data_IF_262647835874
#
_entry.id   IF_262647835874
#
_cell.length_a   1.000
_cell.length_b   1.000
_cell.length_c   1.000
_cell.angle_alpha   90.00
_cell.angle_beta   90.00
_cell.angle_gamma   90.00
#
_symmetry.space_group_name_H-M   'P 1'
#
loop_
_entity.id
_entity.type
_entity.pdbx_description
1 polymer ?
#
# COMPACT_ATOMS: atom_id res chain seq x y z
N UNK A 1 -8.29 -3.91 10.74
CA UNK A 1 -7.71 -3.98 9.58
C UNK A 1 -6.73 -3.79 8.17
N UNK A 2 -5.25 -4.55 8.99
CA UNK A 2 -4.22 -5.08 8.29
C UNK A 2 -4.53 -5.77 7.65
N UNK A 3 -5.28 -6.96 6.76
CA UNK A 3 -5.46 -8.17 5.96
C UNK A 3 -5.97 -6.51 4.59
N UNK A 4 -6.84 -5.71 5.06
CA UNK A 4 -6.91 -4.85 4.01
C UNK A 4 -6.32 -4.09 3.32
N UNK A 5 -5.27 -3.78 4.31
CA UNK A 5 -3.99 -2.36 3.78
C UNK A 5 -2.96 -3.15 3.41
N UNK A 6 -2.54 -4.72 3.80
CA UNK A 6 -1.68 -5.59 3.25
C UNK A 6 -1.71 -5.68 1.74
N UNK A 7 -3.29 -6.09 1.03
CA UNK A 7 -3.64 -6.98 -0.15
C UNK A 7 -3.41 -5.30 -1.04
N UNK A 8 -4.14 -4.22 -0.06
CA UNK A 8 -4.42 -3.32 -0.94
C UNK A 8 -3.16 -2.71 -1.29
N UNK A 9 -2.08 -2.44 -0.72
CA UNK A 9 -0.72 -1.75 -0.54
C UNK A 9 -0.01 -2.78 -1.54
N UNK A 10 -0.17 -4.10 -1.35
CA UNK A 10 0.42 -5.04 -2.24
C UNK A 10 -0.06 -4.97 -4.14
N UNK A 11 -0.80 -4.92 -4.18
CA UNK A 11 -1.57 -4.95 -5.36
C UNK A 11 -1.56 -3.62 -5.97
N UNK A 12 -1.29 -2.42 -5.32
CA UNK A 12 -0.85 -1.46 -5.80
C UNK A 12 0.59 -1.64 -6.06
N UNK A 13 1.63 -1.96 -5.78
CA UNK A 13 3.17 -2.05 -5.89
C UNK A 13 3.21 -3.16 -6.58
N UNK A 14 2.74 -3.88 -6.99
CA UNK A 14 2.80 -5.12 -8.09
C UNK A 14 2.81 -4.11 -9.51
N UNK A 15 1.53 -3.58 -9.33
CA UNK A 15 1.17 -3.00 -10.63
C UNK A 15 2.16 -2.36 -10.95
N UNK A 16 2.38 -1.37 -9.97
CA UNK A 16 3.88 -0.21 -10.73
C UNK A 16 4.69 -0.75 -10.71
N UNK A 17 4.95 -2.55 -10.44
CA UNK A 17 6.29 -2.91 -10.91
C UNK A 17 5.98 -3.81 -12.10
N UNK A 18 4.92 -3.99 -12.50
CA UNK A 18 4.80 -4.63 -14.11
C UNK A 18 5.07 -3.50 -14.73
N UNK A 19 4.41 -2.05 -14.75
CA UNK A 19 4.76 -1.36 -15.66
C UNK A 19 5.82 -1.14 -15.79
N UNK A 20 6.71 -0.86 -14.67
CA UNK A 20 8.16 -0.95 -14.32
C UNK A 20 8.30 0.83 -14.05
N UNK A 21 7.45 0.78 -13.06
CA UNK A 21 7.66 2.31 -12.53
C UNK A 21 8.14 2.28 -11.47
N UNK A 22 8.43 1.17 -10.90
CA UNK A 22 9.21 0.96 -9.37
C UNK A 22 10.17 -0.71 -9.62
N UNK A 23 11.49 -0.95 -8.67
CA UNK A 23 12.11 -2.10 -8.62
C UNK A 23 11.20 -3.28 -7.78
N UNK A 24 11.62 -4.63 -8.28
CA UNK A 24 11.36 -4.95 -7.51
C UNK A 24 11.32 -5.54 -5.96
N UNK A 25 12.87 -5.40 -5.59
CA UNK A 25 12.75 -4.83 -3.97
C UNK A 25 11.84 -3.08 -3.01
N UNK A 26 11.49 -2.32 -4.01
CA UNK A 26 11.04 -1.18 -3.74
C UNK A 26 9.50 -2.10 -3.19
N UNK A 27 8.77 -3.45 -4.43
CA UNK A 27 7.29 -3.66 -3.60
C UNK A 27 7.75 -3.53 -1.85
N UNK A 28 8.35 -4.73 -1.77
CA UNK A 28 8.39 -4.73 -0.20
C UNK A 28 8.31 -3.85 1.05
N UNK A 29 9.57 -2.81 0.36
CA UNK A 29 9.35 -1.56 1.47
C UNK A 29 8.29 -0.60 0.97
N UNK A 30 7.68 -0.31 -0.24
CA UNK A 30 6.71 0.22 -0.06
C UNK A 30 5.45 -0.49 1.16
N UNK A 31 5.08 -2.21 0.96
CA UNK A 31 4.20 -2.51 1.28
C UNK A 31 4.29 -2.70 3.25
N UNK A 32 5.91 -2.94 3.04
CA UNK A 32 5.99 -2.90 4.63
C UNK A 32 5.98 -0.99 5.84
N UNK A 33 6.28 -0.34 4.56
CA UNK A 33 5.73 1.01 4.71
C UNK A 33 4.40 1.69 4.92
N UNK A 34 3.62 1.26 4.07
CA UNK A 34 2.56 1.06 3.93
C UNK A 34 1.50 0.81 5.46
N UNK A 35 2.18 -0.68 5.79
CA UNK A 35 1.50 -1.19 6.91
C UNK A 35 1.92 -0.97 8.08
N UNK A 36 3.50 -0.34 8.32
CA UNK A 36 3.41 0.39 9.31
C UNK A 36 2.89 1.79 9.91
N UNK A 37 2.36 2.57 8.33
CA UNK A 37 1.67 3.82 8.58
C UNK A 37 0.28 3.61 9.16
N UNK A 38 -0.36 2.55 8.77
CA UNK A 38 -1.93 1.89 9.24
C UNK A 38 -2.10 1.03 10.30
N UNK A 39 -1.13 0.80 11.18
CA UNK A 39 -0.61 -0.21 11.90
C UNK A 39 -1.37 0.61 13.30
N UNK A 40 -2.57 0.92 13.83
CA UNK A 40 -3.55 1.79 14.73
C UNK A 40 -3.82 1.04 15.42
N UNK A 41 -4.25 -0.48 15.35
CA UNK A 41 -4.70 -1.45 16.57
C UNK A 41 -5.85 -1.87 16.43
N UNK A 42 -6.91 -0.80 15.50
CA UNK A 42 -8.18 -1.16 15.06
C UNK A 42 -8.40 -2.24 14.49
N UNK A 43 -9.03 -3.06 14.86
CA UNK A 43 -10.20 -4.38 14.10
C UNK A 43 -11.57 -3.65 13.05
N UNK A 44 -12.29 -3.92 11.99
CA UNK A 44 -13.08 -3.72 11.03
C UNK A 44 -14.16 -4.15 11.96
N UNK A 45 -15.12 -3.13 11.70
CA UNK A 45 -16.70 -3.60 12.41
C UNK A 45 -17.65 -3.61 11.34
N UNK A 46 -17.24 -3.08 10.11
CA UNK A 46 -18.25 -3.65 8.98
C UNK A 46 -17.27 -3.49 8.01
N UNK A 47 -18.37 -3.89 6.76
CA UNK A 47 -17.64 -3.47 5.57
C UNK A 47 -16.92 -2.70 4.97
N UNK A 48 -17.64 -1.26 5.69
CA UNK A 48 -17.04 0.42 5.11
C UNK A 48 -15.71 0.59 5.49
N UNK A 49 -15.56 -0.70 7.04
CA UNK A 49 -14.06 -0.01 7.46
C UNK A 49 -13.19 -0.97 6.55
N UNK A 50 -13.56 -1.79 6.09
CA UNK A 50 -12.50 -2.52 5.12
C UNK A 50 -12.54 -1.82 3.86
N UNK A 51 -13.32 -1.29 3.15
CA UNK A 51 -13.32 -0.54 2.25
C UNK A 51 -12.29 1.01 2.30
N UNK A 52 -12.49 1.56 3.54
CA UNK A 52 -11.83 2.90 3.63
C UNK A 52 -10.41 2.50 4.23
N UNK A 53 -9.69 1.53 4.87
CA UNK A 53 -8.63 0.83 4.92
C UNK A 53 -7.68 0.44 3.65
N UNK A 54 -8.80 -0.17 2.23
CA UNK A 54 -8.14 -0.58 1.25
C UNK A 54 -7.83 0.93 0.57
N UNK A 55 -9.00 2.00 0.52
CA UNK A 55 -8.71 2.99 -0.12
C UNK A 55 -7.89 3.17 0.48
N UNK A 56 -7.20 3.73 1.62
CA UNK A 56 -6.54 4.79 2.37
C UNK A 56 -4.62 3.80 2.05
N UNK A 57 -4.79 2.92 2.02
CA UNK A 57 -3.70 1.62 1.72
C UNK A 57 -3.30 2.06 0.62
N UNK A 58 -3.85 2.13 -0.41
CA UNK A 58 -3.62 2.29 -2.25
C UNK A 58 -3.35 3.52 -1.91
N UNK A 59 -3.86 4.72 -1.27
CA UNK A 59 -3.02 6.30 -1.55
C UNK A 59 -1.92 6.11 -1.03
N UNK A 60 -1.80 5.74 0.16
CA UNK A 60 -0.65 5.58 0.77
C UNK A 60 0.75 5.15 -0.10
N UNK A 61 0.43 3.74 -0.73
CA UNK A 61 1.49 3.35 -1.76
C UNK A 61 1.41 3.60 -3.08
N UNK A 62 0.39 4.36 -3.82
CA UNK A 62 0.77 5.56 -4.58
C UNK A 62 1.81 6.71 -4.55
N UNK A 63 1.43 7.37 -3.08
CA UNK A 63 2.38 8.40 -2.67
C UNK A 63 3.90 7.97 -2.85
N UNK A 64 4.29 7.03 -2.38
CA UNK A 64 5.86 6.58 -1.94
C UNK A 64 6.11 5.67 -3.55
N UNK A 65 5.18 4.96 -4.43
CA UNK A 65 5.97 4.99 -5.87
C UNK A 65 5.70 5.93 -6.13
N UNK A 66 5.19 7.04 -6.46
CA UNK A 66 5.56 8.77 -6.88
C UNK A 66 7.07 9.22 -6.49
N UNK A 67 7.29 8.92 -5.23
CA UNK A 67 8.38 8.99 -4.89
C UNK A 67 9.84 8.82 -4.95
N UNK A 68 9.70 7.38 -5.20
CA UNK A 68 10.26 6.57 -6.18
C UNK A 68 10.86 6.37 -7.76
N UNK A 69 9.98 6.79 -8.24
CA UNK A 69 10.08 7.69 -9.87
C UNK A 69 10.94 8.83 -9.94
N UNK A 70 10.64 9.81 -8.74
CA UNK A 70 11.25 11.07 -8.84
C UNK A 70 13.03 11.02 -8.81
N UNK A 71 13.16 9.54 -8.00
CA UNK A 71 14.55 9.24 -7.61
C UNK A 71 15.24 8.59 -8.34
N UNK A 72 14.82 8.02 -9.75
CA UNK A 72 15.05 7.32 -10.62
C UNK A 72 15.70 8.10 -12.14
#
# INVERSE_FOLDING_TARGET
MQGAALNAAEETAFHAFVEGGIGFLDMAEIVETVMDRMHDGRSANSIEDVFSADGEARTHARELIASKEKAA
#
